data_IF_229971104314
#
_entry.id   IF_229971104314
#
_cell.length_a   1.000
_cell.length_b   1.000
_cell.length_c   1.000
_cell.angle_alpha   90.00
_cell.angle_beta   90.00
_cell.angle_gamma   90.00
#
_symmetry.space_group_name_H-M   'P 1'
#
loop_
_entity.id
_entity.type
_entity.pdbx_description
1 polymer ?
#
# COMPACT_ATOMS: atom_id res chain seq x y z
N UNK A 1 -16.20 -40.43 -21.33
CA UNK A 1 -16.68 -39.37 -21.00
C UNK A 1 -15.38 -38.12 -20.90
N UNK A 2 -15.30 -36.85 -21.45
CA UNK A 2 -14.07 -36.39 -21.78
C UNK A 2 -14.11 -35.10 -20.36
N UNK A 3 -13.39 -35.67 -19.11
CA UNK A 3 -13.22 -34.65 -18.44
C UNK A 3 -12.05 -33.65 -18.38
N UNK A 4 -12.48 -32.78 -18.90
CA UNK A 4 -11.51 -31.19 -18.97
C UNK A 4 -11.51 -30.47 -17.45
N UNK A 5 -10.03 -31.30 -17.23
CA UNK A 5 -9.73 -30.78 -15.89
C UNK A 5 -9.06 -29.80 -16.28
N UNK A 6 -9.74 -28.24 -16.64
CA UNK A 6 -8.94 -27.07 -16.97
C UNK A 6 -8.35 -26.42 -15.63
N UNK A 7 -7.62 -27.47 -14.90
CA UNK A 7 -6.60 -26.59 -14.16
C UNK A 7 -5.86 -25.69 -14.95
N UNK A 8 -6.55 -24.22 -15.08
CA UNK A 8 -5.49 -23.11 -14.79
C UNK A 8 -4.83 -22.54 -14.06
N UNK A 9 -3.47 -23.76 -14.44
CA UNK A 9 -2.53 -22.51 -13.42
C UNK A 9 -2.56 -21.03 -13.82
N UNK A 10 -2.60 -20.37 -13.01
CA UNK A 10 -2.76 -18.74 -13.07
C UNK A 10 -1.32 -18.59 -12.54
N UNK A 11 -0.60 -18.57 -13.83
CA UNK A 11 0.85 -17.89 -13.97
C UNK A 11 0.92 -16.64 -13.17
N UNK A 12 1.05 -16.50 -11.78
CA UNK A 12 0.66 -15.30 -10.70
C UNK A 12 1.70 -13.80 -11.98
N UNK A 13 0.82 -13.22 -12.28
CA UNK A 13 1.69 -12.45 -12.96
C UNK A 13 2.06 -11.27 -12.25
N UNK A 14 3.09 -11.30 -11.65
CA UNK A 14 3.78 -10.62 -10.86
C UNK A 14 4.54 -9.59 -11.68
N UNK A 15 4.27 -8.72 -11.35
CA UNK A 15 5.42 -6.96 -11.97
C UNK A 15 5.89 -6.62 -11.08
N UNK A 16 7.54 -6.61 -11.09
CA UNK A 16 9.03 -5.98 -9.81
C UNK A 16 9.14 -4.34 -11.40
N UNK A 17 9.93 -3.82 -10.47
CA UNK A 17 10.53 -2.67 -10.96
C UNK A 17 9.76 -1.66 -11.78
N UNK A 18 7.91 -1.45 -11.21
CA UNK A 18 6.72 -1.02 -12.12
C UNK A 18 7.13 0.58 -11.59
N UNK A 19 6.32 1.37 -13.12
CA UNK A 19 5.97 2.14 -12.77
C UNK A 19 4.80 2.44 -13.78
N UNK A 20 3.81 3.78 -14.21
CA UNK A 20 2.68 3.97 -14.48
C UNK A 20 3.16 4.74 -15.09
N UNK A 21 2.71 4.72 -17.08
CA UNK A 21 2.52 5.85 -17.28
C UNK A 21 1.26 6.17 -18.64
N UNK A 22 0.80 7.78 -18.03
CA UNK A 22 -0.32 7.96 -19.04
C UNK A 22 0.11 8.16 -20.53
N UNK A 23 -1.24 8.43 -21.41
CA UNK A 23 -1.46 8.98 -22.15
C UNK A 23 -0.13 9.84 -23.29
N UNK A 24 0.01 10.49 -22.29
CA UNK A 24 1.28 11.52 -22.57
C UNK A 24 2.06 11.59 -21.80
N UNK A 25 3.18 10.15 -21.65
CA UNK A 25 4.25 9.75 -21.38
C UNK A 25 4.81 10.08 -20.18
N UNK A 26 3.90 10.37 -19.03
CA UNK A 26 4.34 11.27 -17.84
C UNK A 26 4.32 10.27 -17.07
N UNK A 27 4.76 10.02 -15.61
CA UNK A 27 4.78 8.76 -14.42
C UNK A 27 4.03 9.18 -13.86
N UNK A 28 2.38 8.81 -13.81
CA UNK A 28 1.35 8.80 -12.90
C UNK A 28 0.93 7.90 -11.72
N UNK A 29 0.63 8.62 -10.44
CA UNK A 29 0.08 7.27 -9.72
C UNK A 29 -1.13 6.20 -9.93
N UNK A 30 -1.31 5.28 -9.67
CA UNK A 30 -2.01 4.06 -10.00
C UNK A 30 -3.36 4.60 -9.01
N UNK A 31 -3.19 5.66 -8.18
CA UNK A 31 -4.59 6.01 -7.54
C UNK A 31 -5.41 6.77 -8.35
N UNK A 32 -5.09 6.99 -9.83
CA UNK A 32 -5.88 7.83 -11.16
C UNK A 32 -6.70 6.77 -11.33
N UNK A 33 -6.34 5.69 -11.20
CA UNK A 33 -7.74 4.44 -11.67
C UNK A 33 -8.20 4.32 -10.64
N UNK A 34 -9.81 3.36 -11.29
CA UNK A 34 -10.95 3.51 -9.87
C UNK A 34 -10.19 2.16 -9.29
N UNK A 35 -10.93 2.28 -8.26
CA UNK A 35 -10.81 1.14 -6.71
C UNK A 35 -11.91 0.34 -7.35
N UNK A 36 -11.70 -0.93 -7.16
CA UNK A 36 -12.14 -2.18 -7.51
C UNK A 36 -12.81 -2.67 -6.28
N UNK A 37 -13.94 -2.69 -5.48
CA UNK A 37 -14.34 -3.03 -4.49
C UNK A 37 -14.91 -4.17 -4.61
N UNK A 38 -15.79 -4.74 -5.10
CA UNK A 38 -16.60 -5.85 -5.74
C UNK A 38 -16.64 -6.24 -6.82
N UNK A 39 -16.33 -7.64 -6.69
CA UNK A 39 -16.28 -8.64 -8.22
C UNK A 39 -17.16 -8.00 -9.58
N UNK A 40 -16.74 -7.65 -10.17
CA UNK A 40 -17.43 -7.17 -11.59
C UNK A 40 -18.33 -6.03 -11.40
N UNK A 41 -17.23 -5.01 -10.75
CA UNK A 41 -18.20 -3.58 -10.66
C UNK A 41 -17.81 -3.44 -12.39
N UNK A 42 -18.71 -2.34 -13.20
CA UNK A 42 -18.54 -1.79 -14.48
C UNK A 42 -17.89 -0.82 -14.07
N UNK A 43 -17.11 -0.52 -15.36
CA UNK A 43 -16.17 0.50 -15.15
C UNK A 43 -16.70 1.44 -16.49
N UNK A 44 -18.15 1.86 -16.14
CA UNK A 44 -18.58 2.98 -17.19
C UNK A 44 -17.95 4.10 -18.04
N UNK A 45 -16.68 4.37 -17.27
CA UNK A 45 -16.06 5.90 -17.56
C UNK A 45 -15.18 5.19 -19.22
N UNK A 46 -15.08 6.48 -19.59
CA UNK A 46 -14.05 6.59 -20.30
C UNK A 46 -12.44 5.75 -20.09
N UNK A 47 -12.11 4.79 -20.13
CA UNK A 47 -10.85 4.24 -20.08
C UNK A 47 -9.62 5.52 -20.03
N UNK A 48 -9.16 6.07 -18.64
CA UNK A 48 -7.77 6.86 -19.16
C UNK A 48 -7.20 6.13 -19.21
N UNK A 49 -6.43 6.36 -20.32
CA UNK A 49 -5.20 5.66 -21.40
C UNK A 49 -3.47 5.73 -19.97
N UNK A 50 -3.73 4.36 -19.07
CA UNK A 50 -2.74 4.40 -18.28
C UNK A 50 -1.78 2.68 -18.36
N UNK A 51 -0.67 3.12 -18.53
CA UNK A 51 -0.11 1.55 -18.67
C UNK A 51 0.87 1.43 -17.75
N UNK A 52 1.31 -0.07 -17.68
CA UNK A 52 1.77 -0.11 -16.17
C UNK A 52 3.01 -1.04 -17.49
N UNK A 53 3.90 -0.40 -16.74
CA UNK A 53 5.42 -0.61 -17.30
C UNK A 53 6.14 -1.40 -16.09
N UNK A 54 7.13 -3.02 -17.00
CA UNK A 54 7.71 -2.97 -15.29
C UNK A 54 8.79 -4.60 -16.07
N UNK A 55 9.17 -5.30 -15.20
CA UNK A 55 9.25 -6.32 -15.33
C UNK A 55 8.28 -7.75 -14.71
N UNK A 56 8.49 -8.88 -15.61
CA UNK A 56 7.88 -10.09 -14.51
C UNK A 56 9.25 -11.06 -14.89
N UNK A 57 9.00 -12.27 -14.92
CA UNK A 57 9.81 -13.35 -14.62
C UNK A 57 10.81 -13.02 -13.96
N UNK A 58 10.81 -12.82 -12.71
CA UNK A 58 12.29 -12.36 -12.52
C UNK A 58 13.05 -11.33 -12.70
N UNK A 59 12.80 -10.72 -13.48
CA UNK A 59 13.28 -9.60 -14.27
C UNK A 59 13.83 -9.77 -15.73
N UNK A 60 13.46 -10.85 -16.10
CA UNK A 60 13.86 -11.50 -17.61
C UNK A 60 12.56 -10.80 -19.21
N UNK A 61 11.68 -10.12 -18.49
CA UNK A 61 10.82 -9.99 -19.88
C UNK A 61 10.44 -8.48 -19.00
N UNK A 62 10.12 -7.32 -20.14
CA UNK A 62 9.38 -6.37 -19.87
C UNK A 62 8.05 -6.17 -20.22
N UNK A 63 7.17 -6.17 -19.20
CA UNK A 63 5.51 -5.69 -19.65
C UNK A 63 5.36 -4.20 -19.82
N UNK A 64 4.31 -4.31 -20.75
CA UNK A 64 3.67 -2.99 -21.19
C UNK A 64 2.45 -3.28 -22.02
N UNK A 65 1.22 -2.82 -20.41
CA UNK A 65 -0.22 -3.14 -20.85
C UNK A 65 -1.23 -1.98 -19.96
N UNK A 66 -1.45 -1.81 -21.03
CA UNK A 66 -2.88 -0.88 -20.11
C UNK A 66 -3.96 -1.33 -19.45
N UNK A 67 -4.05 -0.38 -18.11
CA UNK A 67 -4.59 -0.88 -16.78
C UNK A 67 -5.80 -0.24 -16.45
N UNK A 68 -6.89 -0.77 -16.21
CA UNK A 68 -8.40 -0.03 -15.81
C UNK A 68 -8.78 0.10 -14.49
N UNK A 69 -8.35 -0.85 -13.82
CA UNK A 69 -8.21 -1.07 -11.97
C UNK A 69 -7.84 -0.61 -11.10
N UNK A 70 -7.70 -0.82 -10.37
CA UNK A 70 -6.82 -1.51 -9.10
C UNK A 70 -7.47 -1.84 -8.10
N UNK A 71 -7.05 -2.77 -6.79
CA UNK A 71 -7.33 -3.20 -5.94
C UNK A 71 -6.41 -3.66 -4.50
N UNK A 72 -6.35 -3.88 -3.61
CA UNK A 72 -5.45 -3.68 -2.50
C UNK A 72 -6.22 -4.89 -1.58
N UNK A 73 -5.13 -5.64 -0.83
CA UNK A 73 -5.59 -6.93 0.13
C UNK A 73 -4.95 -6.47 1.38
N UNK A 74 -5.38 -6.70 2.40
CA UNK A 74 -4.67 -6.76 3.94
C UNK A 74 -4.64 -7.94 4.29
N UNK A 75 -3.49 -8.09 4.19
CA UNK A 75 -3.29 -9.71 4.47
C UNK A 75 -2.86 -9.39 5.69
N UNK A 76 -2.22 -11.02 6.25
CA UNK A 76 -1.93 -10.44 8.30
C UNK A 76 -0.42 -10.11 8.05
N UNK A 77 0.55 -10.18 7.04
CA UNK A 77 1.73 -10.24 6.62
C UNK A 77 1.92 -8.37 6.44
N UNK A 78 1.55 -8.22 5.19
CA UNK A 78 1.56 -7.36 4.45
C UNK A 78 0.54 -6.83 3.39
N UNK A 79 0.01 -5.23 3.32
CA UNK A 79 -0.82 -5.07 1.99
C UNK A 79 -0.39 -5.22 0.70
N UNK A 80 -1.14 -5.94 -0.17
CA UNK A 80 -1.18 -6.20 -1.29
C UNK A 80 -1.77 -5.43 -2.11
N UNK A 81 -1.04 -5.47 -3.26
CA UNK A 81 -1.76 -4.30 -4.60
C UNK A 81 -2.05 -5.57 -6.14
N UNK A 82 -2.85 -5.35 -6.43
CA UNK A 82 -3.45 -5.43 -7.63
C UNK A 82 -3.97 -4.75 -8.56
N UNK A 83 -3.40 -4.69 -10.09
CA UNK A 83 -4.13 -3.72 -11.06
C UNK A 83 -4.88 -4.95 -12.31
N UNK A 84 -5.99 -4.24 -12.49
CA UNK A 84 -6.58 -5.16 -13.45
C UNK A 84 -6.28 -4.75 -15.56
N UNK A 85 -5.70 -5.36 -15.79
CA UNK A 85 -5.37 -5.25 -17.05
C UNK A 85 -6.85 -4.73 -18.34
N UNK A 86 -6.93 -4.18 -19.51
CA UNK A 86 -7.93 -4.35 -20.24
C UNK A 86 -8.30 -5.48 -20.88
N UNK A 87 -7.24 -6.70 -20.61
CA UNK A 87 -7.38 -7.98 -21.49
C UNK A 87 -8.38 -8.77 -19.99
N UNK A 88 -9.02 -8.11 -18.88
CA UNK A 88 -9.48 -8.54 -17.95
C UNK A 88 -8.37 -9.62 -17.06
N UNK A 89 -7.23 -9.56 -17.17
CA UNK A 89 -6.52 -10.57 -15.96
C UNK A 89 -5.92 -9.58 -14.79
N UNK A 90 -5.61 -9.84 -13.74
CA UNK A 90 -4.92 -9.62 -12.66
C UNK A 90 -3.96 -9.68 -12.64
N UNK A 91 -3.12 -8.45 -12.26
CA UNK A 91 -1.26 -8.01 -12.32
C UNK A 91 -1.04 -7.94 -10.93
N UNK A 92 -0.51 -8.77 -10.01
CA UNK A 92 0.62 -8.12 -8.60
C UNK A 92 1.62 -7.39 -8.79
N UNK A 93 1.44 -6.52 -8.26
CA UNK A 93 2.63 -5.12 -8.12
C UNK A 93 3.24 -5.67 -7.02
N UNK A 94 4.56 -6.15 -6.90
CA UNK A 94 5.96 -6.02 -6.29
C UNK A 94 6.39 -5.34 -6.04
N UNK A 95 7.67 -4.88 -6.23
CA UNK A 95 8.77 -3.21 -5.59
C UNK A 95 8.47 -2.71 -7.11
N UNK A 96 8.38 -1.25 -7.06
CA UNK A 96 8.11 -0.43 -7.55
C UNK A 96 9.71 0.62 -7.91
N UNK A 97 9.88 0.83 -9.07
CA UNK A 97 11.04 1.45 -9.67
C UNK A 97 11.34 2.85 -8.76
N UNK A 98 12.71 2.51 -8.46
CA UNK A 98 13.25 3.78 -7.38
C UNK A 98 12.55 5.08 -7.87
N UNK A 99 12.90 5.59 -9.23
CA UNK A 99 12.24 7.05 -9.41
C UNK A 99 11.17 7.24 -9.52
N UNK A 100 10.05 6.08 -9.49
CA UNK A 100 8.73 6.18 -8.89
C UNK A 100 8.03 6.24 -7.79
N UNK A 101 8.92 5.97 -6.40
CA UNK A 101 9.01 5.77 -5.22
C UNK A 101 7.85 6.61 -4.88
N UNK A 102 8.97 8.09 -5.01
CA UNK A 102 7.98 9.56 -4.67
C UNK A 102 6.17 9.71 -5.15
N UNK A 103 6.14 9.11 -6.71
CA UNK A 103 4.97 9.59 -7.32
C UNK A 103 3.88 8.63 -5.95
N UNK A 104 4.32 7.20 -6.07
CA UNK A 104 2.97 6.54 -5.01
C UNK A 104 3.62 6.71 -3.26
N UNK A 105 4.12 7.19 -2.75
CA UNK A 105 4.96 7.33 -1.66
C UNK A 105 3.39 7.07 -0.47
N UNK A 106 2.69 8.44 -1.25
CA UNK A 106 1.64 8.60 0.36
C UNK A 106 0.47 7.71 -0.09
N UNK A 107 0.50 7.12 -1.49
CA UNK A 107 -0.95 5.46 -1.59
C UNK A 107 -0.06 4.40 -0.50
N UNK A 108 1.25 4.22 -0.55
CA UNK A 108 1.94 2.95 -0.05
C UNK A 108 1.68 3.02 1.39
N UNK A 109 1.39 4.87 1.94
CA UNK A 109 1.72 5.04 3.32
C UNK A 109 0.30 4.76 3.70
N UNK A 110 -0.92 5.35 3.10
CA UNK A 110 -1.95 4.70 3.41
C UNK A 110 -2.49 3.97 3.47
N UNK A 111 -2.01 2.41 2.56
CA UNK A 111 -2.23 1.39 2.48
C UNK A 111 -1.54 0.48 3.80
N UNK A 112 -0.37 0.82 4.30
CA UNK A 112 0.11 0.65 5.48
C UNK A 112 -0.49 0.76 6.76
N UNK A 113 -0.63 2.02 6.55
CA UNK A 113 -2.04 2.83 7.54
C UNK A 113 -2.93 1.61 7.74
N UNK A 114 -3.94 1.63 6.95
CA UNK A 114 -4.84 0.48 7.30
C UNK A 114 -4.73 -0.54 7.55
N UNK A 115 -3.83 -1.39 6.65
CA UNK A 115 -2.73 -2.96 6.94
C UNK A 115 -2.77 -2.85 9.04
N UNK A 116 -1.65 -1.74 9.08
CA UNK A 116 -1.26 -2.04 11.04
C UNK A 116 -2.99 -1.61 11.61
N UNK A 117 -3.70 -0.92 11.15
CA UNK A 117 -5.07 -0.55 11.75
C UNK A 117 -6.04 -1.73 11.91
N UNK A 118 -5.79 -2.04 11.08
CA UNK A 118 -6.55 -3.48 10.82
C UNK A 118 -6.33 -5.03 11.35
N UNK A 119 -5.02 -4.64 11.75
CA UNK A 119 -4.01 -5.67 13.01
C UNK A 119 -3.70 -5.39 13.78
N UNK A 120 -3.84 -4.13 14.26
CA UNK A 120 -3.66 -3.68 15.46
C UNK A 120 -4.54 -2.93 16.31
N UNK A 121 -5.93 -3.45 15.72
CA UNK A 121 -6.94 -2.85 16.32
C UNK A 121 -6.95 -1.84 17.81
N UNK A 122 -6.22 -2.49 18.41
CA UNK A 122 -6.13 -1.18 20.15
C UNK A 122 -4.96 -0.95 20.34
N UNK A 123 -4.15 -0.72 19.37
CA UNK A 123 -2.47 0.50 19.67
C UNK A 123 -3.36 1.45 19.64
N UNK A 124 -2.00 2.37 20.21
CA UNK A 124 -2.26 3.67 20.14
C UNK A 124 -1.88 4.16 19.33
N UNK A 125 -2.37 5.61 18.49
CA UNK A 125 -2.03 6.35 17.62
C UNK A 125 -0.13 6.00 17.54
N UNK A 126 0.28 6.60 18.43
CA UNK A 126 1.55 6.83 18.52
C UNK A 126 2.29 5.51 18.02
N UNK A 127 1.82 4.05 18.52
CA UNK A 127 2.53 2.95 17.91
C UNK A 127 2.34 3.25 16.31
N UNK A 128 1.23 3.54 16.22
CA UNK A 128 1.06 3.37 14.23
C UNK A 128 1.97 4.60 13.28
N UNK A 129 2.55 5.14 14.19
CA UNK A 129 3.25 6.41 13.37
C UNK A 129 5.10 5.84 13.19
N UNK A 130 5.05 5.31 14.53
CA UNK A 130 6.28 4.36 15.24
C UNK A 130 6.60 3.57 13.85
N UNK A 131 5.45 2.82 13.64
CA UNK A 131 5.72 1.57 12.80
C UNK A 131 5.87 2.26 11.18
N UNK A 132 5.39 3.39 10.93
CA UNK A 132 4.86 3.74 9.59
C UNK A 132 6.74 4.47 9.38
N UNK A 133 6.70 5.12 10.64
CA UNK A 133 8.47 5.81 10.03
C UNK A 133 9.19 4.65 10.11
N UNK A 134 9.32 3.57 10.79
CA UNK A 134 10.08 1.98 10.72
C UNK A 134 10.40 2.06 9.39
N UNK A 135 9.10 1.59 8.88
CA UNK A 135 9.06 1.09 7.40
C UNK A 135 9.12 1.59 6.41
N UNK A 136 8.98 3.21 5.99
CA UNK A 136 9.50 3.78 5.40
C UNK A 136 10.51 5.03 6.05
N UNK A 137 11.54 4.22 6.20
CA UNK A 137 12.63 4.94 7.15
C UNK A 137 13.97 5.18 5.78
N UNK A 138 13.53 4.34 4.72
CA UNK A 138 14.57 4.94 3.49
C UNK A 138 14.02 6.06 2.65
N UNK A 139 12.80 7.11 2.89
CA UNK A 139 12.79 8.02 2.35
C UNK A 139 13.04 8.94 3.20
N UNK A 140 12.73 10.11 2.48
CA UNK A 140 13.87 11.47 3.10
C UNK A 140 12.78 12.20 3.91
N UNK A 141 11.47 11.96 3.18
CA UNK A 141 10.55 12.60 3.84
C UNK A 141 9.83 11.35 5.10
N UNK A 142 9.57 11.69 6.20
CA UNK A 142 9.10 11.03 7.24
C UNK A 142 7.37 10.95 7.25
N UNK A 143 6.62 9.90 7.05
CA UNK A 143 5.03 9.71 6.70
C UNK A 143 4.84 10.45 8.23
N UNK A 144 3.58 11.43 7.61
CA UNK A 144 2.80 12.12 8.42
C UNK A 144 1.32 12.01 7.91
N UNK A 145 0.58 12.93 8.92
CA UNK A 145 -0.55 13.30 8.66
C UNK A 145 -1.36 13.68 7.28
N UNK A 146 -0.06 14.28 6.94
CA UNK A 146 -0.75 15.01 5.76
C UNK A 146 -0.81 14.12 4.25
N UNK A 147 0.31 13.10 4.27
CA UNK A 147 0.32 11.68 3.55
C UNK A 147 -1.10 11.24 3.32
N UNK A 148 -1.98 11.44 4.40
CA UNK A 148 -3.47 10.42 4.36
C UNK A 148 -4.27 11.39 3.82
N UNK A 149 -4.18 13.04 3.90
CA UNK A 149 -5.07 13.88 3.13
C UNK A 149 -5.80 13.73 1.83
N UNK A 150 -5.32 12.77 0.92
CA UNK A 150 -5.46 12.86 -0.28
C UNK A 150 -6.17 11.40 -0.60
N UNK A 151 -6.46 10.62 0.22
CA UNK A 151 -6.23 9.64 0.11
C UNK A 151 -8.22 9.31 1.43
N UNK A 152 -8.70 10.51 1.96
CA UNK A 152 -9.04 10.12 2.72
C UNK A 152 -10.64 9.52 1.91
N UNK A 153 -10.93 9.56 0.89
CA UNK A 153 -11.74 9.06 0.48
C UNK A 153 -11.99 7.52 0.09
N UNK A 154 -10.84 7.13 -0.06
CA UNK A 154 -10.50 5.06 0.26
C UNK A 154 -10.00 4.86 1.78
N UNK A 155 -9.87 5.35 2.70
CA UNK A 155 -9.81 5.21 4.07
C UNK A 155 -11.13 5.48 4.48
N UNK A 156 -11.89 6.37 4.02
CA UNK A 156 -13.62 6.37 4.43
C UNK A 156 -14.06 5.22 3.87
N UNK A 157 -13.95 4.30 2.84
CA UNK A 157 -14.88 3.62 1.97
C UNK A 157 -14.01 2.15 2.27
N UNK A 158 -12.87 1.95 2.74
CA UNK A 158 -12.40 0.57 3.34
C UNK A 158 -12.92 0.50 4.55
N UNK A 159 -13.20 2.07 5.49
CA UNK A 159 -13.49 1.80 7.06
C UNK A 159 -14.88 0.96 7.01
N UNK A 160 -15.53 1.53 5.77
CA UNK A 160 -16.90 1.52 5.50
C UNK A 160 -17.24 -0.05 5.51
N UNK A 161 -16.33 -0.60 4.97
CA UNK A 161 -16.23 -2.06 4.19
C UNK A 161 -15.79 -3.14 4.81
N UNK A 162 -14.75 -2.51 6.61
CA UNK A 162 -14.25 -3.78 6.51
C UNK A 162 -14.52 -3.55 8.13
N UNK A 163 -15.19 -4.23 8.88
CA UNK A 163 -15.44 -4.51 10.59
C UNK A 163 -14.46 -4.29 11.41
N UNK A 164 -12.85 -4.68 11.29
CA UNK A 164 -11.87 -4.56 12.09
C UNK A 164 -11.27 -3.13 11.79
N UNK A 165 -11.62 -2.75 10.93
CA UNK A 165 -11.33 -1.26 10.99
C UNK A 165 -12.12 -0.57 11.13
N UNK A 166 -13.36 -0.17 11.25
CA UNK A 166 -14.24 0.34 11.95
C UNK A 166 -14.30 0.37 13.31
N UNK A 167 -13.85 -0.87 13.80
CA UNK A 167 -13.86 -1.19 15.15
C UNK A 167 -12.43 -0.67 16.05
N UNK A 168 -11.77 -0.05 15.18
CA UNK A 168 -10.18 0.35 15.63
C UNK A 168 -10.08 1.37 16.31
N UNK A 169 -9.32 1.54 17.90
CA UNK A 169 -9.04 2.58 18.11
C UNK A 169 -8.55 4.12 17.69
N UNK A 170 -8.04 3.85 16.47
CA UNK A 170 -7.98 4.80 15.54
C UNK A 170 -9.05 5.40 14.76
N UNK A 171 -10.04 4.75 14.22
CA UNK A 171 -11.09 5.06 12.99
C UNK A 171 -12.34 5.18 14.34
N UNK A 172 -12.34 4.85 15.19
CA UNK A 172 -13.85 4.59 16.29
C UNK A 172 -13.70 6.08 16.83
N UNK A 173 -13.58 7.14 16.33
CA UNK A 173 -13.80 8.33 16.71
C UNK A 173 -14.90 8.90 15.20
N UNK A 174 -16.63 9.29 16.13
CA UNK A 174 -17.89 9.40 15.07
C UNK A 174 -17.43 9.79 13.52
N UNK A 175 -17.54 9.16 12.47
CA UNK A 175 -17.65 9.32 11.31
C UNK A 175 -16.70 10.58 10.74
N UNK A 176 -15.75 10.82 11.60
CA UNK A 176 -13.97 11.63 11.16
C UNK A 176 -13.24 10.60 11.58
N UNK A 177 -12.17 9.56 10.54
CA UNK A 177 -10.59 9.37 11.44
C UNK A 177 -10.25 10.46 12.36
N UNK A 178 -9.90 10.01 13.36
CA UNK A 178 -9.14 10.82 14.68
C UNK A 178 -7.87 11.34 14.05
N UNK A 179 -7.29 11.09 13.12
CA UNK A 179 -6.35 11.23 12.74
C UNK A 179 -6.26 12.23 11.16
N UNK A 180 -7.79 13.03 10.87
CA UNK A 180 -7.79 13.68 10.37
C UNK A 180 -9.14 14.85 10.51
N UNK A 181 -8.05 15.52 11.79
CA UNK A 181 -9.11 16.89 12.23
C UNK A 181 -8.44 17.56 11.05
N UNK A 182 -9.57 18.73 10.52
CA UNK A 182 -9.19 19.75 10.07
C UNK A 182 -8.99 20.99 10.90
N UNK A 183 -7.28 21.38 11.29
CA UNK A 183 -7.32 22.64 11.82
C UNK A 183 -8.05 24.02 11.55
N UNK A 184 -8.79 24.09 12.47
CA UNK A 184 -9.47 24.96 12.90
C UNK A 184 -9.36 25.14 14.35
N UNK A 185 -8.37 26.70 14.20
CA UNK A 185 -8.59 27.59 15.12
C UNK A 185 -7.36 27.24 16.50
N UNK A 186 -6.33 27.95 16.24
CA UNK A 186 -5.60 28.37 17.45
C UNK A 186 -6.37 29.05 18.40
N UNK A 187 -6.20 28.69 19.62
CA UNK A 187 -5.80 29.95 20.73
C UNK A 187 -5.12 28.97 21.74
N UNK A 188 -4.13 29.81 22.22
CA UNK A 188 -2.83 29.40 23.48
C UNK A 188 -3.25 28.73 24.35
N UNK A 189 -2.45 28.17 24.63
CA UNK A 189 -2.13 28.32 26.37
C UNK A 189 -0.92 27.37 27.18
N UNK A 190 0.39 27.93 26.91
CA UNK A 190 1.64 27.33 27.91
C UNK A 190 0.93 27.24 29.27
N UNK A 191 1.64 25.80 29.52
CA UNK A 191 2.24 25.65 30.70
C UNK A 191 4.05 24.77 30.97
N UNK A 192 4.42 25.18 31.49
CA UNK A 192 6.15 24.70 31.14
C UNK A 192 5.59 23.58 32.06
N UNK A 193 6.96 22.46 31.90
CA UNK A 193 7.50 21.90 33.11
C UNK A 193 8.73 20.82 32.56
N UNK A 194 9.83 21.47 33.08
CA UNK A 194 10.99 20.67 32.54
C UNK A 194 11.09 19.38 33.04
N UNK A 195 11.69 18.62 32.77
CA UNK A 195 13.11 17.49 32.87
C UNK A 195 13.94 17.03 32.30
N UNK A 196 15.26 17.22 32.22
CA UNK A 196 16.26 16.15 31.35
C UNK A 196 16.39 14.82 32.18
N UNK A 197 16.50 13.72 31.51
CA UNK A 197 16.89 12.61 31.79
C UNK A 197 17.85 12.08 31.00
N UNK A 198 19.59 12.60 30.81
CA UNK A 198 19.96 11.32 29.53
C UNK A 198 20.18 10.05 30.50
N UNK A 199 19.74 9.00 29.25
CA UNK A 199 20.71 7.84 29.42
C UNK A 199 20.91 7.57 28.00
N UNK A 200 21.91 7.42 27.37
CA UNK A 200 22.35 6.69 25.78
C UNK A 200 21.91 5.03 26.71
N UNK A 201 21.58 4.58 25.86
CA UNK A 201 22.42 3.45 24.88
C UNK A 201 22.26 2.71 23.58
N UNK A 202 23.16 3.22 23.40
CA UNK A 202 23.44 2.65 21.85
C UNK A 202 23.99 1.37 21.57
N UNK A 203 23.00 0.28 21.25
CA UNK A 203 23.55 -0.82 20.62
C UNK A 203 22.45 -0.97 18.79
N UNK A 204 23.46 -0.99 18.17
CA UNK A 204 23.45 -0.91 16.92
C UNK A 204 23.24 -2.54 16.98
N UNK A 205 22.26 -2.86 15.87
CA UNK A 205 22.00 -4.27 15.36
C UNK A 205 21.28 -3.85 13.81
N UNK A 206 22.51 -3.43 13.28
CA UNK A 206 22.54 -3.61 11.62
C UNK A 206 21.62 -5.03 11.11
N UNK A 207 20.30 -5.18 10.56
CA UNK A 207 19.97 -6.59 10.20
C UNK A 207 18.87 -5.88 9.14
N UNK A 208 19.44 -6.55 7.71
CA UNK A 208 19.12 -6.34 6.06
C UNK A 208 17.63 -6.79 6.15
N UNK A 209 16.79 -5.29 5.81
CA UNK A 209 15.57 -5.49 5.90
C UNK A 209 14.61 -5.41 3.97
N UNK A 210 15.37 -5.78 3.47
CA UNK A 210 15.16 -6.21 2.16
C UNK A 210 15.06 -7.54 1.38
N UNK A 211 16.15 -8.51 2.12
CA UNK A 211 16.47 -9.82 0.80
C UNK A 211 15.91 -11.34 1.88
N UNK A 212 14.94 -11.43 2.47
CA UNK A 212 14.20 -12.56 2.82
C UNK A 212 13.02 -13.13 2.21
N UNK A 213 13.65 -12.97 0.79
CA UNK A 213 12.99 -14.53 -0.55
C UNK A 213 13.87 -14.77 -1.76
N UNK A 214 15.00 -15.34 -1.49
CA UNK A 214 15.37 -15.83 -2.57
C UNK A 214 16.01 -17.09 -2.06
N UNK A 215 15.30 -18.42 -2.43
CA UNK A 215 15.38 -19.32 -2.22
C UNK A 215 15.99 -20.84 -1.64
N UNK A 216 15.16 -21.29 -0.87
CA UNK A 216 15.77 -22.68 -0.19
C UNK A 216 14.97 -23.82 -0.97
N UNK A 217 15.40 -24.14 -2.09
CA UNK A 217 15.85 -25.32 -2.78
C UNK A 217 15.73 -26.37 -2.35
N UNK A 218 14.87 -27.36 -1.82
CA UNK A 218 14.85 -28.63 -0.84
C UNK A 218 15.77 -29.64 -2.06
N UNK A 219 16.42 -30.76 -1.87
CA UNK A 219 17.03 -31.74 -2.70
C UNK A 219 15.47 -32.93 -2.02
N UNK A 220 15.70 -33.26 -3.27
CA UNK A 220 13.98 -35.13 -3.33
C UNK A 220 15.46 -35.81 -3.09
N UNK A 221 15.37 -36.58 -2.04
CA UNK A 221 16.61 -38.05 -1.89
C UNK A 221 15.99 -38.65 -3.07
N UNK A 222 16.86 -39.36 -3.39
CA UNK A 222 16.77 -40.94 -4.75
C UNK A 222 16.34 -41.80 -3.83
#
# INVERSE_FOLDING_TARGET
MASSDDEGETVANNVSDYEFISGDDDSVPFTELSVEWNKGETHDGKPQQIFLCGKTDNGLRKIYKQVISWKFVLLREKPEISVLSIEGSWIKLLKPRKAYHEIIRTILITLHFLHFVKWNPQRPQKALWDHLNKTFSMFERRPSKDDLVDHKRLINEAVKRDEALANSKCCRQDVKPSFIVEDVNGDEDQEESDKIDENGDDESDEDDCFDSLITTLMPIPA
#
